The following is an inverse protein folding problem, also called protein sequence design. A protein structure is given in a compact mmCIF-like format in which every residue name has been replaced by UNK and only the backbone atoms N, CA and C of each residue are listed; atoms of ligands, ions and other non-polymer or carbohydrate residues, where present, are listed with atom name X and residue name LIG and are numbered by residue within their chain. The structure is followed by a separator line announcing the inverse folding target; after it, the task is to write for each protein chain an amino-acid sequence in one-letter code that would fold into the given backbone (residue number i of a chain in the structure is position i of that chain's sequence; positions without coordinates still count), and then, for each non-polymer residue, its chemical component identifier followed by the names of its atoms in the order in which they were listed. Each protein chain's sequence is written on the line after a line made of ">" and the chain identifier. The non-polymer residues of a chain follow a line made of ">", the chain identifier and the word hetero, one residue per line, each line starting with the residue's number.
data_IF_168397937812
#
_entry.id   IF_168397937812
#
_cell.length_a   1.000
_cell.length_b   1.000
_cell.length_c   1.000
_cell.angle_alpha   90.00
_cell.angle_beta   90.00
_cell.angle_gamma   90.00
#
_symmetry.space_group_name_H-M   'P 1'
#
loop_
_entity.id
_entity.type
_entity.pdbx_description
1 polymer ?
#
# COMPACT_ATOMS: atom_id res chain seq x y z
N UNK A 1 11.90 -30.55 17.63
CA UNK A 1 10.75 -29.49 18.60
C UNK A 1 9.85 -28.88 17.31
N UNK A 2 8.99 -29.42 16.86
CA UNK A 2 8.19 -28.72 15.52
C UNK A 2 7.64 -27.47 16.23
N UNK A 3 8.58 -26.61 15.42
CA UNK A 3 7.55 -25.44 15.86
C UNK A 3 5.73 -25.32 15.14
N UNK A 4 4.82 -24.60 16.14
CA UNK A 4 3.79 -24.47 16.33
C UNK A 4 3.38 -23.78 14.20
N UNK A 5 2.65 -25.12 13.28
CA UNK A 5 2.58 -24.37 12.43
C UNK A 5 1.71 -22.96 12.32
N UNK A 6 1.19 -22.73 13.33
CA UNK A 6 0.34 -21.77 13.35
C UNK A 6 0.94 -20.24 13.98
N UNK A 7 2.09 -20.48 14.16
CA UNK A 7 2.92 -19.33 14.40
C UNK A 7 3.49 -18.98 12.94
N UNK A 8 4.16 -19.63 11.98
CA UNK A 8 4.81 -19.18 10.84
C UNK A 8 3.40 -18.43 10.03
N UNK A 9 2.10 -19.40 9.90
CA UNK A 9 1.07 -18.71 9.04
C UNK A 9 0.15 -17.10 9.94
N UNK A 10 0.82 -17.38 11.70
CA UNK A 10 0.35 -15.96 12.26
C UNK A 10 0.94 -15.25 11.69
N UNK A 11 2.35 -15.39 11.76
CA UNK A 11 3.46 -14.54 11.27
C UNK A 11 3.31 -13.62 9.75
N UNK A 12 3.03 -14.48 9.11
CA UNK A 12 2.73 -13.77 7.56
C UNK A 12 1.25 -13.24 7.36
N UNK A 13 0.51 -13.76 8.42
CA UNK A 13 -0.97 -13.21 8.24
C UNK A 13 -0.66 -11.56 8.92
N UNK A 14 0.10 -11.63 9.76
CA UNK A 14 0.58 -9.80 10.28
C UNK A 14 1.25 -9.17 9.66
N UNK A 15 2.15 -9.84 8.54
CA UNK A 15 3.21 -9.09 7.88
C UNK A 15 2.21 -8.99 6.52
N UNK A 16 1.49 -10.08 6.30
CA UNK A 16 0.38 -9.27 4.88
C UNK A 16 -0.44 -8.19 5.56
N UNK A 17 -1.43 -8.02 6.26
CA UNK A 17 -1.94 -7.20 6.85
C UNK A 17 -0.89 -5.70 6.72
N UNK A 18 0.13 -6.10 7.70
CA UNK A 18 0.74 -5.17 7.66
C UNK A 18 1.57 -4.13 6.35
N UNK A 19 1.72 -5.25 5.05
CA UNK A 19 2.09 -5.12 4.03
C UNK A 19 0.97 -4.06 3.20
N UNK A 20 -0.13 -4.57 3.30
CA UNK A 20 -1.19 -3.92 2.74
C UNK A 20 -1.73 -3.16 3.41
N UNK A 21 -1.11 -2.85 4.82
CA UNK A 21 -2.30 -1.26 5.58
C UNK A 21 -0.55 -0.23 4.49
N UNK A 22 0.39 -0.43 4.68
CA UNK A 22 1.76 0.15 4.39
C UNK A 22 1.00 0.88 2.56
N UNK A 23 0.33 0.03 1.84
CA UNK A 23 -0.10 0.33 0.28
C UNK A 23 -1.13 1.23 0.84
N UNK A 24 -2.20 1.04 1.35
CA UNK A 24 -3.35 1.55 1.63
C UNK A 24 -3.12 3.38 1.68
N UNK A 25 -1.89 3.40 2.68
CA UNK A 25 -1.86 5.02 3.47
C UNK A 25 -0.99 5.36 1.97
N UNK A 26 -0.03 4.82 0.62
CA UNK A 26 0.71 5.23 0.11
C UNK A 26 -0.39 5.78 -1.00
N UNK A 27 -1.19 4.99 -1.47
CA UNK A 27 -2.34 4.78 -2.17
C UNK A 27 -3.35 6.15 -2.29
N UNK A 28 -4.31 6.33 -0.84
CA UNK A 28 -4.43 6.92 -0.20
C UNK A 28 -3.56 8.81 -0.60
N UNK A 29 -2.31 9.05 -0.29
CA UNK A 29 -1.29 10.07 -0.55
C UNK A 29 -1.68 10.33 -1.66
N UNK A 30 -1.18 9.63 -2.47
CA UNK A 30 -1.27 9.41 -4.28
C UNK A 30 -2.60 9.82 -4.81
N UNK A 31 -3.83 9.61 -4.08
CA UNK A 31 -5.21 10.26 -4.67
C UNK A 31 -5.26 11.64 -3.80
N UNK A 32 -4.82 12.33 -2.69
CA UNK A 32 -5.35 13.16 -2.39
C UNK A 32 -4.55 13.92 -1.85
N UNK A 33 -2.63 14.06 -2.54
CA UNK A 33 -1.91 14.62 -2.18
C UNK A 33 -1.60 15.41 -4.11
N UNK A 34 -1.37 15.92 -4.61
CA UNK A 34 -0.86 16.17 -5.80
C UNK A 34 1.01 16.15 -6.44
N UNK A 35 1.18 16.43 -4.98
CA UNK A 35 2.91 16.48 -5.05
C UNK A 35 3.53 15.19 -4.73
N UNK A 36 2.44 14.01 -4.58
CA UNK A 36 2.69 12.97 -4.13
C UNK A 36 2.74 11.88 -5.66
N UNK A 37 2.28 12.56 -6.54
CA UNK A 37 2.00 12.55 -7.91
C UNK A 37 3.41 12.43 -8.76
N UNK A 38 4.36 11.92 -8.15
CA UNK A 38 6.15 12.75 -9.10
C UNK A 38 5.95 12.36 -10.62
N UNK A 39 5.23 10.81 -10.66
CA UNK A 39 5.53 9.78 -12.39
C UNK A 39 4.86 10.44 -13.40
N UNK A 40 5.31 10.91 -14.27
CA UNK A 40 4.21 11.08 -15.27
C UNK A 40 3.00 9.92 -15.54
N UNK A 41 3.34 8.97 -15.28
CA UNK A 41 2.00 8.02 -15.42
C UNK A 41 1.34 8.89 -14.22
N UNK A 42 1.71 8.94 -13.00
CA UNK A 42 0.41 9.12 -11.85
C UNK A 42 -0.36 10.92 -12.71
N UNK A 43 0.33 11.48 -12.95
CA UNK A 43 -0.24 12.64 -12.94
C UNK A 43 -0.88 12.94 -14.32
N UNK A 44 -0.81 11.64 -15.04
CA UNK A 44 -1.86 11.64 -16.83
C UNK A 44 -3.30 10.49 -16.01
N UNK A 45 -2.90 9.74 -15.09
CA UNK A 45 -4.21 8.96 -14.98
C UNK A 45 -4.62 9.97 -13.60
N UNK A 46 -4.16 11.19 -12.81
CA UNK A 46 -5.13 11.86 -11.89
C UNK A 46 -5.48 13.20 -12.54
N UNK A 47 -5.23 13.32 -14.23
CA UNK A 47 -5.16 14.93 -14.99
C UNK A 47 -6.71 15.64 -14.59
N UNK A 48 -7.44 14.28 -14.66
CA UNK A 48 -8.97 14.94 -14.58
C UNK A 48 -9.37 15.27 -12.99
N UNK A 49 -8.55 14.75 -12.15
CA UNK A 49 -8.90 15.04 -10.95
C UNK A 49 -8.17 16.30 -10.34
N UNK A 50 -7.16 16.68 -10.87
CA UNK A 50 -6.44 18.11 -10.70
C UNK A 50 -6.75 19.03 -11.38
N UNK A 51 -7.71 19.28 -11.92
CA UNK A 51 -8.82 20.18 -12.92
C UNK A 51 -9.82 20.78 -12.17
#
# INVERSE_FOLDING_TARGET
>A
DKADPDLDDYVTKQALAGLFNMVENKELDIRTNISSRTTDLLKKVFAKQDK
#
